data_IF_121053217317
#
_entry.id   IF_121053217317
#
_cell.length_a   1.000
_cell.length_b   1.000
_cell.length_c   1.000
_cell.angle_alpha   90.00
_cell.angle_beta   90.00
_cell.angle_gamma   90.00
#
_symmetry.space_group_name_H-M   'P 1'
#
loop_
_entity.id
_entity.type
_entity.pdbx_description
1 polymer ?
#
# COMPACT_ATOMS: atom_id res chain seq x y z
N UNK A 1 9.20 -2.46 0.77
CA UNK A 1 9.44 -4.15 1.87
C UNK A 1 10.83 -4.70 1.23
N UNK A 2 9.87 -5.15 0.05
CA UNK A 2 11.11 -5.91 -0.44
C UNK A 2 12.54 -5.82 -0.81
N UNK A 3 12.67 -4.28 -1.37
CA UNK A 3 14.24 -4.29 -1.21
C UNK A 3 14.66 -3.33 0.02
N UNK A 4 13.94 -3.37 0.91
CA UNK A 4 14.52 -2.83 2.35
C UNK A 4 14.78 -4.26 2.89
N UNK A 5 14.19 -5.38 2.58
CA UNK A 5 14.59 -6.87 3.00
C UNK A 5 15.57 -7.36 1.80
N UNK A 6 16.71 -6.81 1.09
CA UNK A 6 17.70 -6.66 0.44
C UNK A 6 17.01 -8.28 -0.41
N UNK A 7 16.04 -8.01 -1.80
CA UNK A 7 15.34 -8.50 -2.81
C UNK A 7 16.43 -8.33 -3.82
N UNK A 8 16.46 -8.48 -4.96
CA UNK A 8 16.94 -8.16 -5.89
C UNK A 8 16.12 -7.78 -6.51
N UNK A 9 15.63 -6.40 -7.45
CA UNK A 9 14.66 -6.01 -8.35
C UNK A 9 14.20 -6.83 -9.07
N UNK A 10 14.78 -7.86 -10.04
CA UNK A 10 14.68 -8.66 -10.92
C UNK A 10 13.66 -9.69 -10.18
N UNK A 11 14.11 -10.43 -8.68
CA UNK A 11 13.27 -11.27 -7.84
C UNK A 11 12.25 -10.61 -7.56
N UNK A 12 11.74 -9.24 -7.31
CA UNK A 12 10.66 -8.75 -7.09
C UNK A 12 9.53 -8.61 -7.97
N UNK A 13 10.40 -8.40 -9.41
CA UNK A 13 9.52 -8.04 -10.46
C UNK A 13 8.72 -9.41 -11.10
N UNK A 14 10.09 -10.82 -10.80
CA UNK A 14 9.27 -11.89 -11.11
C UNK A 14 8.22 -12.52 -9.96
N UNK A 15 8.46 -11.90 -8.66
CA UNK A 15 6.91 -12.42 -7.96
C UNK A 15 6.16 -12.21 -8.31
N UNK A 16 6.04 -10.58 -9.22
CA UNK A 16 4.51 -9.73 -9.53
C UNK A 16 4.27 -10.21 -10.44
N UNK A 17 5.32 -11.06 -11.52
CA UNK A 17 5.03 -10.95 -13.48
C UNK A 17 4.14 -11.99 -13.50
N UNK A 18 4.74 -13.70 -12.33
CA UNK A 18 4.53 -15.09 -12.62
C UNK A 18 3.33 -15.39 -11.89
N UNK A 19 2.57 -13.99 -10.93
CA UNK A 19 1.47 -14.57 -10.21
C UNK A 19 1.08 -13.51 -10.89
N UNK A 20 -0.29 -13.74 -11.56
CA UNK A 20 -1.62 -12.73 -12.01
C UNK A 20 -2.63 -12.01 -10.75
N UNK A 21 -3.13 -11.20 -10.50
CA UNK A 21 -3.62 -10.50 -9.48
C UNK A 21 -4.54 -11.48 -8.86
N UNK A 22 -5.16 -12.48 -9.49
CA UNK A 22 -5.78 -13.35 -8.87
C UNK A 22 -5.11 -14.41 -8.15
N UNK A 23 -3.98 -14.60 -8.55
CA UNK A 23 -2.92 -15.55 -7.46
C UNK A 23 -2.78 -14.99 -5.61
N UNK A 24 -2.90 -13.41 -5.87
CA UNK A 24 -2.47 -12.78 -4.65
C UNK A 24 -4.24 -12.77 -3.62
N UNK A 25 -5.26 -12.69 -4.51
CA UNK A 25 -6.14 -12.35 -3.55
C UNK A 25 -7.53 -14.00 -3.78
N UNK A 26 -8.08 -13.84 -2.69
CA UNK A 26 -9.53 -15.11 -2.83
C UNK A 26 -10.90 -14.30 -2.54
N UNK A 27 -11.43 -14.76 -3.53
CA UNK A 27 -12.70 -14.38 -3.75
C UNK A 27 -13.24 -14.81 -2.09
N UNK A 28 -14.25 -13.41 -1.57
CA UNK A 28 -15.15 -13.55 -0.12
C UNK A 28 -16.10 -12.72 -0.58
N UNK A 29 -17.47 -13.63 -0.24
CA UNK A 29 -18.75 -12.96 -0.32
C UNK A 29 -18.48 -12.02 1.07
N UNK A 30 -17.85 -11.92 1.32
CA UNK A 30 -17.76 -10.38 2.96
C UNK A 30 -18.62 -9.61 2.36
N UNK A 31 -19.43 -8.91 3.88
CA UNK A 31 -19.84 -7.67 3.59
C UNK A 31 -18.86 -6.37 3.38
N UNK A 32 -17.63 -6.44 3.85
CA UNK A 32 -16.76 -5.19 3.87
C UNK A 32 -15.02 -5.45 2.59
N UNK A 33 -16.16 -6.21 1.69
CA UNK A 33 -14.66 -6.35 0.47
C UNK A 33 -14.84 -7.66 -0.37
N UNK A 34 -14.99 -7.11 -1.71
CA UNK A 34 -14.61 -8.71 -2.62
C UNK A 34 -13.66 -9.70 -2.84
N UNK A 35 -12.54 -9.34 -1.78
CA UNK A 35 -11.33 -10.39 -1.63
C UNK A 35 -10.78 -9.89 -0.89
N UNK A 36 -10.13 -11.35 0.04
CA UNK A 36 -9.24 -11.25 1.06
C UNK A 36 -7.63 -11.17 0.23
N UNK A 37 -7.13 -10.66 1.27
CA UNK A 37 -5.07 -10.27 0.98
C UNK A 37 -4.61 -11.61 1.78
N UNK A 38 -5.31 -12.62 2.45
CA UNK A 38 -4.85 -14.09 2.98
C UNK A 38 -3.59 -14.75 2.17
N UNK A 39 -3.85 -15.03 0.76
CA UNK A 39 -2.78 -15.16 -0.31
C UNK A 39 -1.90 -14.60 -0.08
N UNK A 40 -2.14 -13.50 -0.29
CA UNK A 40 -0.84 -12.24 -0.52
C UNK A 40 0.22 -11.69 0.40
N UNK A 41 -0.30 -12.21 2.03
CA UNK A 41 0.53 -12.39 3.25
C UNK A 41 1.02 -13.68 3.01
N UNK A 42 0.60 -14.74 3.03
CA UNK A 42 1.36 -16.00 2.89
C UNK A 42 2.56 -16.26 1.59
N UNK A 43 2.48 -15.76 0.56
CA UNK A 43 3.08 -15.48 -0.17
C UNK A 43 4.66 -14.11 -0.26
N UNK A 44 3.83 -13.24 0.53
CA UNK A 44 4.95 -12.17 1.06
C UNK A 44 5.78 -13.14 2.46
N UNK A 45 5.41 -13.79 2.92
CA UNK A 45 5.81 -14.63 4.01
C UNK A 45 7.17 -15.17 3.74
N UNK A 46 6.65 -16.21 2.19
CA UNK A 46 7.13 -17.36 2.11
C UNK A 46 8.84 -16.81 1.14
N UNK A 47 8.52 -15.68 0.31
CA UNK A 47 9.19 -15.04 -0.82
C UNK A 47 10.17 -13.77 0.71
N UNK A 48 9.62 -13.19 1.66
CA UNK A 48 10.51 -12.57 2.21
C UNK A 48 11.89 -13.42 3.46
N UNK A 49 11.10 -14.08 3.75
CA UNK A 49 11.82 -15.00 4.93
C UNK A 49 11.89 -13.91 6.34
N UNK A 50 11.20 -13.35 6.63
CA UNK A 50 11.31 -12.09 7.02
C UNK A 50 10.38 -11.34 8.02
N UNK A 51 10.03 -11.33 8.82
CA UNK A 51 9.05 -11.39 10.17
C UNK A 51 8.74 -9.80 10.38
N UNK A 52 9.65 -8.99 11.04
CA UNK A 52 9.88 -8.14 11.67
C UNK A 52 10.81 -6.89 11.14
N UNK A 53 10.64 -5.62 11.41
CA UNK A 53 10.83 -4.71 10.77
C UNK A 53 12.10 -4.80 10.94
N UNK A 54 13.02 -5.16 12.49
CA UNK A 54 13.98 -5.10 13.11
C UNK A 54 14.76 -5.84 12.14
N UNK A 55 14.75 -6.87 11.54
CA UNK A 55 15.07 -7.79 10.64
C UNK A 55 15.45 -7.13 9.29
N UNK A 56 15.01 -5.88 8.91
CA UNK A 56 15.07 -5.14 7.49
C UNK A 56 16.83 -4.99 7.39
N UNK A 57 17.45 -5.18 6.92
CA UNK A 57 18.56 -3.69 6.63
C UNK A 57 18.53 -2.88 6.23
N UNK A 58 17.42 -2.39 5.31
CA UNK A 58 17.05 -0.62 5.10
C UNK A 58 15.98 -0.69 6.14
N UNK A 59 16.17 0.52 6.94
CA UNK A 59 14.74 0.70 7.35
C UNK A 59 13.70 1.12 7.04
N UNK A 60 12.39 0.81 7.03
CA UNK A 60 11.23 0.60 5.78
C UNK A 60 10.06 1.62 7.33
N UNK A 61 9.83 2.37 6.51
CA UNK A 61 8.01 2.95 7.40
C UNK A 61 7.54 2.23 6.39
N UNK A 62 5.91 1.74 6.45
CA UNK A 62 4.80 1.43 5.87
C UNK A 62 3.79 2.54 6.30
N UNK A 63 3.07 2.74 5.40
CA UNK A 63 1.90 3.67 5.60
C UNK A 63 0.85 2.82 4.77
N UNK A 64 -0.07 3.14 5.99
CA UNK A 64 -1.49 2.86 5.87
C UNK A 64 -2.65 3.73 6.88
N UNK A 65 -3.95 3.50 6.17
CA UNK A 65 -4.93 4.02 6.72
C UNK A 65 -6.03 3.51 7.73
N UNK A 66 -5.75 3.96 8.78
CA UNK A 66 -6.94 3.67 10.28
C UNK A 66 -8.05 3.92 9.96
N UNK A 67 -9.26 3.17 9.36
CA UNK A 67 -10.42 3.87 9.39
C UNK A 67 -11.16 3.54 10.43
N UNK A 68 -10.74 3.42 11.35
CA UNK A 68 -11.46 3.04 12.59
C UNK A 68 -11.50 4.44 13.47
N UNK A 69 -9.80 5.41 13.43
CA UNK A 69 -9.98 6.49 13.87
C UNK A 69 -9.66 7.41 13.18
N UNK A 70 -10.01 7.31 11.69
CA UNK A 70 -10.31 7.87 10.84
C UNK A 70 -8.44 8.91 10.50
N UNK A 71 -7.49 8.06 10.76
CA UNK A 71 -6.02 8.49 11.16
C UNK A 71 -5.32 8.43 9.66
N UNK A 72 -4.03 8.55 9.11
CA UNK A 72 -2.92 7.91 8.74
C UNK A 72 -1.69 7.28 9.41
N UNK A 73 -1.54 6.04 9.93
CA UNK A 73 -0.61 5.27 11.02
C UNK A 73 0.59 4.65 9.95
N UNK A 74 1.88 5.37 10.75
CA UNK A 74 3.09 4.89 9.66
C UNK A 74 3.83 3.79 10.53
N UNK A 75 3.89 2.78 10.11
CA UNK A 75 4.69 1.63 10.90
C UNK A 75 6.22 1.69 10.84
N UNK A 76 6.83 1.51 11.49
CA UNK A 76 8.63 1.32 11.44
C UNK A 76 8.67 -0.01 12.07
N UNK A 77 7.87 -0.77 12.85
CA UNK A 77 7.83 -1.70 14.08
C UNK A 77 7.10 -2.73 14.16
N UNK A 78 7.23 -3.43 14.66
CA UNK A 78 6.69 -5.07 14.82
C UNK A 78 6.34 -6.01 14.23
N UNK A 79 5.65 -6.78 13.57
CA UNK A 79 5.37 -7.89 12.61
C UNK A 79 5.43 -7.21 10.98
N UNK A 80 6.30 -7.11 10.41
CA UNK A 80 5.98 -6.81 9.23
C UNK A 80 4.98 -7.05 7.89
N UNK A 81 5.03 -8.51 8.01
CA UNK A 81 3.79 -8.76 6.49
C UNK A 81 2.24 -8.25 6.84
N UNK A 82 1.91 -8.42 8.33
CA UNK A 82 0.35 -7.63 8.69
C UNK A 82 0.30 -6.43 7.68
N UNK A 83 1.42 -4.92 8.36
CA UNK A 83 1.24 -4.01 7.67
C UNK A 83 1.47 -3.86 6.44
N UNK A 84 2.28 -4.26 5.47
CA UNK A 84 2.42 -4.58 4.04
C UNK A 84 1.28 -4.43 3.74
N UNK A 85 0.45 -5.60 4.19
CA UNK A 85 -1.20 -6.35 3.28
C UNK A 85 -1.97 -4.87 4.04
N UNK A 86 -2.01 -4.39 5.15
CA UNK A 86 -2.48 -3.57 5.56
C UNK A 86 -2.37 -2.62 4.47
N UNK A 87 -1.08 -1.56 3.77
CA UNK A 87 -0.87 -0.99 2.96
C UNK A 87 -1.25 -0.90 1.93
N UNK A 88 -1.88 -2.66 1.52
CA UNK A 88 -2.17 -2.75 -0.17
C UNK A 88 -3.45 -2.84 -0.25
N UNK A 89 -4.05 -3.10 1.10
CA UNK A 89 -5.63 -3.24 0.98
C UNK A 89 -6.73 -2.52 0.73
N UNK A 90 -6.48 -2.29 -0.78
CA UNK A 90 -7.19 -1.05 -1.57
C UNK A 90 -8.92 -1.28 -1.50
N UNK A 91 -9.87 -0.28 -0.62
CA UNK A 91 -10.75 0.12 -0.88
C UNK A 91 -11.43 -0.50 -1.65
N UNK A 92 -12.80 -0.95 -1.37
CA UNK A 92 -13.52 -1.41 -2.25
C UNK A 92 -13.09 -3.27 -3.13
N UNK A 93 -12.29 -3.22 -3.25
CA UNK A 93 -11.60 -4.12 -3.82
C UNK A 93 -11.20 -5.44 -2.94
N UNK A 94 -10.46 -4.91 -1.58
CA UNK A 94 -10.10 -5.63 -0.84
C UNK A 94 -10.80 -5.41 0.81
N UNK A 95 -10.93 -6.72 1.53
CA UNK A 95 -11.19 -6.29 2.80
C UNK A 95 -10.18 -5.70 3.80
N UNK A 96 -10.90 -4.68 4.54
CA UNK A 96 -9.58 -4.25 5.41
C UNK A 96 -8.68 -5.84 5.98
N UNK A 97 -8.02 -4.96 6.47
CA UNK A 97 -6.56 -5.86 7.24
C UNK A 97 -6.66 -5.41 8.94
N UNK A 98 -7.21 -6.99 9.52
CA UNK A 98 -7.40 -6.20 10.98
C UNK A 98 -6.10 -6.50 12.13
N UNK A 99 -5.28 -5.54 12.71
CA UNK A 99 -4.38 -5.58 13.23
C UNK A 99 -4.74 -4.90 14.49
N UNK A 100 -4.65 -5.72 15.81
CA UNK A 100 -4.66 -5.30 17.12
C UNK A 100 -6.35 -4.87 17.16
N UNK A 101 -7.12 -5.54 16.34
CA UNK A 101 -8.44 -4.89 16.77
C UNK A 101 -8.81 -3.49 15.67
N UNK A 102 -7.93 -3.00 15.14
CA UNK A 102 -8.16 -1.84 14.31
C UNK A 102 -8.17 -2.29 13.04
N UNK A 103 -9.04 -1.73 12.27
CA UNK A 103 -9.08 -1.85 10.72
C UNK A 103 -8.31 -1.02 9.91
N UNK A 104 -7.78 -1.46 9.08
CA UNK A 104 -6.69 -0.42 7.81
C UNK A 104 -7.06 -0.52 6.30
N UNK A 105 -6.54 -0.05 5.90
CA UNK A 105 -6.61 0.01 4.57
C UNK A 105 -5.29 1.02 4.08
N UNK A 106 -5.61 0.73 2.46
CA UNK A 106 -4.50 1.74 1.51
C UNK A 106 -3.77 2.89 2.20
N UNK A 107 -2.76 3.37 2.53
CA UNK A 107 -2.52 4.27 2.86
C UNK A 107 -2.18 5.44 2.27
N UNK A 108 -2.75 4.87 0.67
CA UNK A 108 -2.98 6.28 -0.29
C UNK A 108 -4.44 6.90 -0.24
N UNK A 109 -5.13 6.46 0.79
CA UNK A 109 -6.72 7.06 1.03
C UNK A 109 -6.19 8.15 2.22
N UNK A 110 -5.28 8.56 2.89
CA UNK A 110 -5.05 9.72 3.64
C UNK A 110 -3.60 10.16 3.07
N UNK A 111 -3.16 9.69 2.37
CA UNK A 111 -1.50 10.02 2.21
C UNK A 111 -1.00 9.08 1.29
N UNK A 112 -1.02 9.80 -0.11
CA UNK A 112 -0.76 8.59 -1.63
C UNK A 112 0.48 9.33 -1.67
N UNK A 113 1.59 10.00 -1.11
CA UNK A 113 3.15 9.73 -1.51
C UNK A 113 3.32 10.33 0.06
N UNK A 114 3.70 9.47 0.94
CA UNK A 114 3.98 9.32 2.23
C UNK A 114 5.53 9.97 2.58
N UNK A 115 5.78 11.12 2.24
CA UNK A 115 6.82 11.86 2.28
C UNK A 115 6.73 12.69 3.56
N UNK A 116 6.24 12.92 4.16
CA UNK A 116 5.95 13.44 5.78
C UNK A 116 6.75 12.28 6.65
N UNK A 117 6.55 11.53 6.79
CA UNK A 117 7.13 10.47 7.87
C UNK A 117 8.44 10.36 7.61
N UNK A 118 9.12 10.42 6.48
CA UNK A 118 10.26 10.36 6.67
C UNK A 118 11.28 11.80 6.46
N UNK A 119 10.85 12.68 6.16
CA UNK A 119 11.36 14.00 5.58
C UNK A 119 12.40 14.64 6.98
N UNK A 120 11.78 14.52 7.81
CA UNK A 120 13.00 14.78 9.12
C UNK A 120 14.43 13.68 9.42
N UNK A 121 13.56 12.76 8.46
CA UNK A 121 15.03 11.58 9.14
C UNK A 121 15.45 11.29 7.67
N UNK A 122 16.10 12.19 6.76
CA UNK A 122 16.58 11.40 5.83
C UNK A 122 16.74 13.42 5.11
N UNK A 123 18.19 13.58 4.65
CA UNK A 123 18.88 14.65 4.14
C UNK A 123 18.42 15.03 2.97
N UNK A 124 18.06 14.09 2.00
CA UNK A 124 17.31 14.15 0.31
C UNK A 124 16.30 12.68 0.70
N UNK A 125 15.47 13.65 -0.23
CA UNK A 125 13.83 12.75 -0.53
C UNK A 125 13.46 12.51 -1.88
N UNK A 126 13.81 11.35 -2.64
CA UNK A 126 13.26 11.28 -3.88
C UNK A 126 12.11 10.17 -3.61
N UNK A 127 11.11 11.14 -4.18
CA UNK A 127 10.17 10.61 -4.39
C UNK A 127 9.34 10.00 -5.63
N UNK A 128 8.53 9.02 -5.79
CA UNK A 128 8.14 7.97 -6.67
C UNK A 128 7.03 8.16 -7.16
N UNK A 129 6.35 8.79 -8.00
CA UNK A 129 4.99 8.71 -8.30
C UNK A 129 4.14 8.09 -9.45
N UNK A 130 3.62 6.81 -9.24
CA UNK A 130 3.27 5.83 -10.36
C UNK A 130 2.20 6.23 -10.92
N UNK A 131 1.19 6.62 -10.43
CA UNK A 131 -0.09 7.26 -10.81
C UNK A 131 -0.43 8.46 -11.47
N UNK A 132 -0.36 8.27 -12.97
CA UNK A 132 -0.74 9.08 -14.21
C UNK A 132 -2.13 8.65 -14.31
N UNK A 133 -3.23 10.39 -14.06
CA UNK A 133 -4.27 10.04 -13.85
C UNK A 133 -4.71 10.19 -15.78
N UNK A 134 -4.80 9.35 -15.94
CA UNK A 134 -5.60 8.86 -17.38
C UNK A 134 -6.58 10.11 -17.47
N UNK A 135 -6.51 11.13 -18.31
CA UNK A 135 -7.68 12.33 -18.21
C UNK A 135 -9.03 11.72 -19.18
N UNK A 136 -8.72 10.94 -19.94
CA UNK A 136 -9.90 10.41 -21.22
C UNK A 136 -10.35 9.11 -20.85
N UNK A 137 -10.69 8.49 -19.15
CA UNK A 137 -11.35 7.51 -19.13
C UNK A 137 -12.71 7.80 -19.15
N UNK A 138 -13.74 7.06 -19.89
CA UNK A 138 -15.23 7.04 -19.61
C UNK A 138 -15.81 6.17 -18.76
N UNK A 139 -16.62 6.69 -17.40
CA UNK A 139 -17.11 6.39 -16.98
C UNK A 139 -18.59 5.79 -16.81
N UNK A 140 -18.36 4.25 -17.38
CA UNK A 140 -19.35 3.75 -18.16
C UNK A 140 -20.15 2.84 -16.94
N UNK A 141 -20.24 2.98 -15.48
CA UNK A 141 -21.15 2.46 -15.10
C UNK A 141 -20.65 2.85 -13.38
N UNK A 142 -21.61 2.75 -12.47
CA UNK A 142 -21.48 3.32 -10.98
C UNK A 142 -20.38 2.84 -10.20
N UNK A 143 -19.73 1.72 -10.63
CA UNK A 143 -18.37 1.15 -10.17
C UNK A 143 -17.80 1.62 -10.23
N UNK A 144 -17.18 2.33 -11.76
CA UNK A 144 -16.23 2.60 -12.65
C UNK A 144 -16.01 4.29 -12.12
N UNK A 145 -17.25 4.96 -11.77
CA UNK A 145 -17.57 6.03 -11.14
C UNK A 145 -16.66 5.83 -9.95
N UNK A 146 -17.36 5.62 -9.18
CA UNK A 146 -17.01 5.21 -7.81
C UNK A 146 -15.03 4.69 -7.26
N UNK A 147 -14.96 3.91 -8.53
CA UNK A 147 -13.33 3.88 -8.41
C UNK A 147 -12.63 4.94 -8.87
N UNK A 148 -13.22 5.67 -10.09
CA UNK A 148 -12.29 7.00 -10.62
C UNK A 148 -12.36 8.24 -9.56
N UNK A 149 -13.83 7.93 -8.94
CA UNK A 149 -13.30 9.25 -7.76
C UNK A 149 -13.14 8.74 -6.84
N UNK A 150 -12.51 7.79 -5.94
CA UNK A 150 -11.51 7.08 -5.44
C UNK A 150 -9.81 7.30 -5.66
N UNK A 151 -9.46 7.21 -7.03
CA UNK A 151 -8.43 7.51 -7.60
C UNK A 151 -8.10 8.82 -7.51
N UNK A 152 -9.34 9.82 -7.92
CA UNK A 152 -9.09 11.37 -7.94
C UNK A 152 -9.05 11.92 -6.60
N UNK A 153 -9.50 11.39 -5.47
CA UNK A 153 -9.29 11.72 -4.46
C UNK A 153 -7.81 11.37 -3.73
N UNK A 154 -7.08 10.47 -4.06
CA UNK A 154 -5.63 9.42 -4.11
C UNK A 154 -4.88 10.65 -4.23
N UNK A 155 -5.14 10.84 -5.67
CA UNK A 155 -3.85 11.68 -6.66
C UNK A 155 -3.97 13.28 -6.26
N UNK A 156 -5.06 13.73 -5.43
CA UNK A 156 -5.29 14.98 -5.05
C UNK A 156 -4.32 15.34 -3.32
N UNK A 157 -4.45 14.05 -3.03
CA UNK A 157 -3.61 13.98 -1.73
C UNK A 157 -2.36 14.41 -1.73
N UNK A 158 -1.41 13.83 -2.65
CA UNK A 158 -0.35 13.87 -3.09
C UNK A 158 0.51 14.87 -3.91
N UNK A 159 -0.61 16.07 -3.59
CA UNK A 159 0.45 17.57 -4.06
C UNK A 159 1.02 18.17 -2.93
N UNK A 160 0.64 18.03 -1.38
CA UNK A 160 1.25 18.44 -0.79
C UNK A 160 2.46 17.91 -0.34
N UNK A 161 2.45 16.60 -0.11
CA UNK A 161 4.00 15.65 -0.23
C UNK A 161 4.78 16.12 -1.04
N UNK A 162 4.47 16.09 -2.10
CA UNK A 162 5.32 16.44 -3.61
C UNK A 162 6.06 17.43 -3.30
N UNK A 163 5.86 18.34 -2.55
CA UNK A 163 6.73 19.91 -2.21
C UNK A 163 7.69 19.91 -1.22
N UNK A 164 7.22 18.59 -0.32
CA UNK A 164 8.80 18.34 0.70
C UNK A 164 9.35 17.40 0.16
N UNK A 165 9.22 16.48 -1.15
CA UNK A 165 10.45 15.72 -1.89
C UNK A 165 11.18 16.71 -2.19
N UNK A 166 12.45 16.32 -2.51
CA UNK A 166 14.25 16.69 -3.28
C UNK A 166 13.64 16.79 -4.74
N UNK A 167 13.27 15.53 -5.22
CA UNK A 167 13.51 15.00 -6.50
C UNK A 167 11.82 14.09 -6.27
N UNK A 168 11.17 14.44 -7.56
CA UNK A 168 9.95 13.34 -7.76
C UNK A 168 9.99 12.96 -9.41
#
# INVERSE_FOLDING_TARGET
>A
AMLAAERYPEECLRFFVRKKMMHFARFTLSKSGFMSMSKMRNHLQEFLQIQTFDELKIPLVVTATDVTNATSVHFDQGELIPRIVASCSIPLLFTPTQIDGIHYVDGGVFMNLPVRPIRELCETVIAVEINSIDQKQEAANMLRIAERSLHLTLASNSRIDRKLADLV
#
